data_IF_781947353531
#
_entry.id   IF_781947353531
#
_cell.length_a   1.000
_cell.length_b   1.000
_cell.length_c   1.000
_cell.angle_alpha   90.00
_cell.angle_beta   90.00
_cell.angle_gamma   90.00
#
_symmetry.space_group_name_H-M   'P 1'
#
loop_
_entity.id
_entity.type
_entity.pdbx_description
1 polymer ?
#
# COMPACT_ATOMS: atom_id res chain seq x y z
N UNK A 1 10.44 -8.20 47.95
CA UNK A 1 10.61 -7.13 46.92
C UNK A 1 9.98 -8.10 45.39
N UNK A 2 8.91 -7.72 45.12
CA UNK A 2 8.27 -8.29 43.77
C UNK A 2 9.23 -7.38 42.73
N UNK A 3 9.58 -8.05 41.85
CA UNK A 3 10.17 -7.25 40.79
C UNK A 3 8.97 -7.13 39.65
N UNK A 4 8.30 -6.30 39.13
CA UNK A 4 7.55 -5.86 38.07
C UNK A 4 8.33 -5.39 36.92
N UNK A 5 8.11 -6.80 36.07
CA UNK A 5 9.18 -7.42 34.72
C UNK A 5 7.57 -6.75 33.86
N UNK A 6 7.60 -4.97 33.33
CA UNK A 6 7.66 -4.47 32.33
C UNK A 6 7.50 -5.50 31.10
N UNK A 7 6.49 -5.89 30.55
CA UNK A 7 6.52 -6.54 29.53
C UNK A 7 6.90 -5.53 28.70
N UNK A 8 7.36 -4.97 27.43
CA UNK A 8 7.68 -4.56 26.47
C UNK A 8 6.14 -5.49 24.97
N UNK A 9 5.68 -5.18 25.12
CA UNK A 9 4.54 -5.16 24.12
C UNK A 9 5.11 -4.56 22.80
N UNK A 10 6.11 -4.68 22.29
CA UNK A 10 5.90 -4.23 20.75
C UNK A 10 4.86 -4.67 19.91
N UNK A 11 4.12 -3.32 18.86
CA UNK A 11 3.34 -3.31 18.38
C UNK A 11 3.74 -4.07 17.10
N UNK A 12 3.38 -5.18 16.68
CA UNK A 12 3.87 -6.16 15.75
C UNK A 12 2.74 -5.11 14.90
N UNK A 13 3.40 -4.46 13.34
CA UNK A 13 2.67 -3.41 12.81
C UNK A 13 1.84 -4.98 11.75
N UNK A 14 0.92 -4.97 11.50
CA UNK A 14 0.21 -6.00 10.69
C UNK A 14 0.78 -5.16 9.13
N UNK A 15 1.43 -6.25 8.21
CA UNK A 15 1.57 -5.67 7.07
C UNK A 15 0.05 -6.10 6.22
N UNK A 16 0.01 -4.67 5.33
CA UNK A 16 -1.14 -4.96 4.34
C UNK A 16 -1.06 -6.11 3.19
N UNK A 17 -2.16 -7.05 3.52
CA UNK A 17 -2.27 -7.98 2.52
C UNK A 17 -3.43 -7.69 1.28
N UNK A 18 -2.54 -8.02 0.09
CA UNK A 18 -3.17 -8.11 -1.15
C UNK A 18 -3.71 -9.80 -1.43
N UNK A 19 -5.22 -9.29 -1.64
CA UNK A 19 -6.44 -10.12 -1.99
C UNK A 19 -6.26 -10.66 -3.05
N UNK A 20 -5.24 -11.63 -3.69
CA UNK A 20 -5.19 -11.82 -4.96
C UNK A 20 -4.19 -13.17 -5.28
N UNK A 21 -4.59 -14.52 -5.99
CA UNK A 21 -4.15 -15.35 -5.72
C UNK A 21 -4.16 -15.47 -7.08
N UNK A 22 -2.89 -15.61 -7.87
CA UNK A 22 -2.10 -15.72 -8.95
C UNK A 22 -2.36 -16.98 -9.49
N UNK A 23 -3.16 -17.34 -11.19
CA UNK A 23 -2.73 -18.21 -11.86
C UNK A 23 -1.80 -18.22 -13.28
N UNK A 24 -1.33 -17.64 -13.44
CA UNK A 24 -0.47 -17.03 -14.80
C UNK A 24 0.63 -16.49 -14.43
N UNK A 25 1.84 -16.53 -14.98
CA UNK A 25 3.35 -15.73 -15.03
C UNK A 25 3.09 -14.45 -15.26
N UNK A 26 2.00 -13.70 -15.58
CA UNK A 26 1.86 -12.38 -15.69
C UNK A 26 1.08 -11.73 -14.56
N UNK A 27 0.18 -12.87 -13.90
CA UNK A 27 -0.63 -12.30 -12.57
C UNK A 27 0.53 -12.39 -11.40
N UNK A 28 1.91 -13.52 -11.68
CA UNK A 28 2.55 -13.44 -10.89
C UNK A 28 3.47 -11.88 -10.70
N UNK A 29 3.83 -11.37 -11.62
CA UNK A 29 4.77 -10.28 -11.70
C UNK A 29 4.20 -9.16 -11.58
N UNK A 30 2.66 -9.03 -12.01
CA UNK A 30 1.23 -8.18 -11.79
C UNK A 30 1.33 -8.00 -9.78
N UNK A 31 1.41 -9.41 -9.38
CA UNK A 31 1.58 -9.34 -7.27
C UNK A 31 2.81 -8.32 -7.17
N UNK A 32 3.96 -9.08 -8.09
CA UNK A 32 5.10 -8.31 -7.21
C UNK A 32 5.44 -6.84 -7.46
N UNK A 33 4.45 -6.73 -8.65
CA UNK A 33 4.59 -4.54 -8.97
C UNK A 33 3.97 -4.20 -7.83
N UNK A 34 2.49 -4.67 -7.20
CA UNK A 34 1.95 -4.25 -6.26
C UNK A 34 2.75 -4.68 -4.87
N UNK A 35 3.35 -5.63 -4.50
CA UNK A 35 3.86 -5.84 -3.54
C UNK A 35 5.37 -4.78 -3.19
N UNK A 36 6.26 -4.34 -4.52
CA UNK A 36 6.91 -3.08 -4.77
C UNK A 36 6.44 -1.75 -4.27
N UNK A 37 5.02 -1.50 -5.13
CA UNK A 37 4.32 -0.49 -4.74
C UNK A 37 4.43 -0.11 -3.33
N UNK A 38 3.42 -1.26 -2.04
CA UNK A 38 3.06 -1.03 -0.92
C UNK A 38 4.99 -1.47 -0.34
N UNK A 39 5.97 -1.66 -0.42
CA UNK A 39 7.35 -1.73 0.03
C UNK A 39 7.99 0.06 0.13
N UNK A 40 7.69 0.65 -1.09
CA UNK A 40 7.81 1.90 -1.07
C UNK A 40 7.16 3.46 -1.09
N UNK A 41 5.62 2.87 -0.52
CA UNK A 41 4.23 3.90 -0.25
C UNK A 41 4.89 4.11 1.40
N UNK A 42 4.48 5.38 1.70
CA UNK A 42 4.81 5.83 3.12
C UNK A 42 3.11 6.46 3.48
N UNK A 43 3.00 6.42 4.97
CA UNK A 43 1.55 6.26 5.45
C UNK A 43 0.66 7.61 4.81
N UNK A 44 1.13 8.66 4.41
CA UNK A 44 0.45 9.95 3.97
C UNK A 44 0.64 9.60 2.46
N UNK A 45 1.25 8.39 1.84
CA UNK A 45 1.21 8.49 0.09
C UNK A 45 -0.46 8.02 -0.02
N UNK A 46 -1.34 7.50 1.03
CA UNK A 46 -2.53 7.06 0.95
C UNK A 46 -3.46 8.29 0.44
N UNK A 47 -3.06 9.54 1.28
CA UNK A 47 -3.99 10.50 1.28
C UNK A 47 -3.42 11.00 -0.26
N UNK A 48 -2.53 11.15 -0.43
CA UNK A 48 -2.19 11.96 -2.23
C UNK A 48 -2.45 11.45 -3.00
N UNK A 49 -2.85 9.49 -3.22
CA UNK A 49 -3.44 8.95 -3.98
C UNK A 49 -5.13 9.36 -3.96
N UNK A 50 -5.61 9.05 -3.17
CA UNK A 50 -7.47 9.72 -2.63
C UNK A 50 -7.62 11.54 -3.15
N UNK A 51 -6.71 12.31 -3.33
CA UNK A 51 -6.68 13.29 -4.12
C UNK A 51 -6.66 13.31 -5.42
N UNK A 52 -5.68 12.50 -5.80
CA UNK A 52 -5.39 12.53 -6.91
C UNK A 52 -6.33 11.67 -7.64
N UNK A 53 -6.96 10.57 -7.13
CA UNK A 53 -8.52 9.76 -7.66
C UNK A 53 -9.27 10.30 -7.68
N UNK A 54 -9.67 11.32 -6.95
CA UNK A 54 -11.34 11.83 -6.36
C UNK A 54 -11.55 10.75 -5.76
N UNK A 55 -11.24 10.13 -5.05
CA UNK A 55 -12.01 8.28 -4.18
C UNK A 55 -11.39 8.81 -2.62
N UNK A 56 -12.20 8.35 -1.96
CA UNK A 56 -11.75 8.15 -0.67
C UNK A 56 -10.73 7.30 -0.06
N UNK A 57 -9.92 8.34 0.67
CA UNK A 57 -8.97 7.50 1.35
C UNK A 57 -9.05 6.05 1.75
N UNK A 58 -9.68 5.65 2.38
CA UNK A 58 -10.05 4.06 2.65
C UNK A 58 -10.45 3.38 1.44
N UNK A 59 -11.14 4.43 0.95
CA UNK A 59 -11.80 2.99 -0.84
C UNK A 59 -10.45 3.09 -1.39
N UNK A 60 -9.70 4.25 -1.70
CA UNK A 60 -8.32 4.15 -1.96
C UNK A 60 -7.62 2.50 -1.99
N UNK A 61 -7.27 2.52 -0.84
CA UNK A 61 -6.35 1.40 -0.04
C UNK A 61 -7.52 0.08 0.13
N UNK A 62 -8.15 0.11 0.29
CA UNK A 62 -9.43 -1.17 -0.02
C UNK A 62 -9.19 -1.63 -1.31
N UNK A 63 -9.35 -0.47 -2.30
CA UNK A 63 -9.27 -0.92 -3.89
C UNK A 63 -8.11 -1.24 -4.35
N UNK A 64 -6.97 -0.89 -3.85
CA UNK A 64 -5.69 -1.27 -4.37
C UNK A 64 -5.09 -2.77 -3.52
N UNK A 65 -5.94 -3.11 -2.11
CA UNK A 65 -5.71 -4.22 -1.78
C UNK A 65 -6.64 -5.59 -2.44
N UNK A 66 -7.73 -5.46 -2.97
CA UNK A 66 -8.54 -6.28 -3.95
C UNK A 66 -8.45 -6.10 -5.11
N UNK A 67 -7.55 -6.62 -5.69
CA UNK A 67 -7.55 -6.93 -7.49
C UNK A 67 -8.86 -7.24 -8.21
N UNK A 68 -8.99 -6.80 -9.24
CA UNK A 68 -10.26 -6.15 -9.68
C UNK A 68 -11.36 -5.34 -8.79
N UNK A 69 -11.07 -5.17 -8.17
CA UNK A 69 -12.05 -4.27 -7.91
C UNK A 69 -12.48 -3.20 -8.59
N UNK A 70 -13.70 -2.15 -8.51
CA UNK A 70 -13.98 -0.99 -9.43
C UNK A 70 -12.94 -0.43 -10.42
N UNK A 71 -12.26 0.29 -8.60
CA UNK A 71 -11.31 1.69 -8.69
C UNK A 71 -10.29 0.70 -8.54
N UNK A 72 -9.42 -0.28 -8.91
CA UNK A 72 -8.54 -0.90 -8.30
C UNK A 72 -7.10 -0.35 -9.16
N UNK A 73 -7.93 -0.25 -10.68
CA UNK A 73 -6.69 0.17 -11.50
C UNK A 73 -6.38 1.52 -11.41
N UNK A 74 -7.41 2.15 -10.59
CA UNK A 74 -7.36 4.04 -10.44
C UNK A 74 -6.24 3.91 -9.44
N UNK A 75 -6.73 3.25 -7.86
CA UNK A 75 -5.88 3.28 -7.22
C UNK A 75 -4.48 3.00 -7.24
N UNK A 76 -3.85 1.51 -7.61
CA UNK A 76 -2.64 1.53 -8.29
C UNK A 76 -2.14 2.52 -8.90
N UNK A 77 -2.57 2.87 -10.40
CA UNK A 77 -1.99 4.55 -10.83
C UNK A 77 -1.96 5.58 -9.96
N UNK A 78 -2.58 5.80 -8.97
CA UNK A 78 -2.58 7.24 -8.48
C UNK A 78 -1.43 6.91 -7.47
N UNK A 79 -1.45 5.55 -6.78
CA UNK A 79 -0.58 5.20 -6.07
C UNK A 79 1.38 5.23 -6.68
N UNK A 80 0.98 4.57 -7.40
CA UNK A 80 2.44 4.80 -8.09
C UNK A 80 2.63 6.02 -8.56
N UNK A 81 2.13 7.17 -9.18
CA UNK A 81 2.47 8.09 -9.68
C UNK A 81 2.82 9.46 -8.57
N UNK A 82 1.82 8.81 -6.85
CA UNK A 82 2.18 9.71 -5.93
C UNK A 82 3.94 9.24 -5.41
N UNK A 83 4.68 8.05 -5.57
CA UNK A 83 5.26 7.19 -5.16
C UNK A 83 6.84 8.11 -6.94
N UNK A 84 6.42 8.01 -7.36
CA UNK A 84 7.04 8.88 -8.71
C UNK A 84 7.62 9.74 -8.61
N UNK A 85 6.59 11.00 -8.25
CA UNK A 85 6.47 12.08 -8.31
C UNK A 85 7.62 12.38 -6.86
N UNK A 86 7.55 11.73 -5.33
CA UNK A 86 8.09 11.82 -4.32
C UNK A 86 9.52 11.53 -4.74
N UNK A 87 9.73 10.52 -5.48
CA UNK A 87 10.90 10.08 -6.29
C UNK A 87 11.86 11.37 -6.89
N UNK A 88 11.29 12.01 -7.62
CA UNK A 88 11.40 13.22 -8.66
C UNK A 88 12.43 14.35 -7.53
N UNK A 89 11.38 14.37 -6.53
CA UNK A 89 11.72 15.63 -5.79
C UNK A 89 12.83 15.35 -4.54
N UNK A 90 13.15 14.14 -4.51
CA UNK A 90 14.13 13.76 -3.78
C UNK A 90 15.53 13.14 -4.67
N UNK A 91 15.80 13.90 -5.57
CA UNK A 91 16.47 13.00 -6.61
C UNK A 91 16.80 14.51 -6.88
N UNK A 92 16.52 15.66 -6.51
CA UNK A 92 17.17 16.93 -6.43
C UNK A 92 18.10 17.52 -5.09
#
# INVERSE_FOLDING_TARGET
MKTDRVRKTVKVEKKPKIYFDPQTPEEVEYLETLQALLSQKRYGDWDLASEKSGIPRFSVEKAFLRVYSKNHTEAVNALKAVIENRRKLLKQ
#
